data_IF_751931609389
#
_entry.id   IF_751931609389
#
_cell.length_a   1.000
_cell.length_b   1.000
_cell.length_c   1.000
_cell.angle_alpha   90.00
_cell.angle_beta   90.00
_cell.angle_gamma   90.00
#
_symmetry.space_group_name_H-M   'P 1'
#
loop_
_entity.id
_entity.type
_entity.pdbx_description
1 polymer ?
#
# COMPACT_ATOMS: atom_id res chain seq x y z
N UNK A 1 -12.69 4.53 5.72
CA UNK A 1 -12.97 3.40 4.78
C UNK A 1 -13.05 4.30 3.47
N UNK A 2 -12.23 3.21 1.94
CA UNK A 2 -12.80 3.94 0.72
C UNK A 2 -14.11 4.47 0.26
N UNK A 3 -14.97 3.16 0.23
CA UNK A 3 -16.47 3.23 -0.08
C UNK A 3 -17.33 3.43 0.71
N UNK A 4 -18.43 4.13 0.96
CA UNK A 4 -19.28 3.74 1.76
C UNK A 4 -20.26 2.09 1.90
N UNK A 5 -20.25 2.09 2.94
CA UNK A 5 -20.83 0.33 3.05
C UNK A 5 -21.51 0.07 4.54
N UNK A 6 -21.83 -0.87 4.58
CA UNK A 6 -22.60 -1.34 6.44
C UNK A 6 -21.80 -1.01 7.08
N UNK A 7 -21.98 0.10 8.00
CA UNK A 7 -21.06 0.44 9.01
C UNK A 7 -20.36 1.57 9.18
N UNK A 8 -20.56 2.08 8.16
CA UNK A 8 -19.07 2.92 7.56
C UNK A 8 -20.25 3.75 6.05
N UNK A 9 -21.32 4.27 6.40
CA UNK A 9 -22.05 4.93 5.53
C UNK A 9 -21.48 6.09 4.80
N UNK A 10 -20.93 6.95 6.04
CA UNK A 10 -20.26 8.63 5.54
C UNK A 10 -18.87 8.24 6.14
N UNK A 11 -18.16 10.06 5.96
CA UNK A 11 -16.49 9.54 6.64
C UNK A 11 -15.79 8.96 5.53
N UNK A 12 -16.27 8.13 4.32
CA UNK A 12 -15.32 7.53 3.26
C UNK A 12 -14.70 8.60 1.73
N UNK A 13 -13.51 7.81 1.78
CA UNK A 13 -12.89 8.93 0.76
C UNK A 13 -13.96 9.07 -0.19
N UNK A 14 -14.96 7.86 -1.30
CA UNK A 14 -15.37 8.56 -2.09
C UNK A 14 -16.26 9.60 -1.42
N UNK A 15 -16.84 9.88 0.00
CA UNK A 15 -18.16 10.92 0.35
C UNK A 15 -16.95 12.19 0.09
N UNK A 16 -16.07 12.14 0.24
CA UNK A 16 -15.07 13.64 0.88
C UNK A 16 -14.33 14.00 -0.90
N UNK A 17 -14.49 12.86 -1.63
CA UNK A 17 -14.44 13.33 -3.05
C UNK A 17 -15.38 13.97 -4.01
N UNK A 18 -16.51 13.58 -3.74
CA UNK A 18 -17.87 14.26 -3.87
C UNK A 18 -17.86 15.40 -3.59
N UNK A 19 -18.01 15.41 -1.91
CA UNK A 19 -17.72 16.60 -1.69
C UNK A 19 -16.97 17.52 -1.98
N UNK A 20 -15.67 17.55 -2.10
CA UNK A 20 -14.70 18.56 -2.74
C UNK A 20 -14.45 18.56 -4.20
N UNK A 21 -14.99 18.07 -5.23
CA UNK A 21 -14.28 18.02 -6.15
C UNK A 21 -15.76 17.75 -7.41
N UNK A 22 -17.08 18.06 -6.71
CA UNK A 22 -18.39 18.54 -7.31
C UNK A 22 -18.48 17.53 -8.77
N UNK A 23 -17.82 15.75 -8.81
CA UNK A 23 -17.66 14.83 -9.36
C UNK A 23 -18.90 14.67 -10.38
N UNK A 24 -19.33 14.39 -11.57
CA UNK A 24 -20.47 13.74 -11.91
C UNK A 24 -20.11 11.97 -11.21
N UNK A 25 -21.50 11.52 -10.90
CA UNK A 25 -21.26 10.16 -9.95
C UNK A 25 -21.57 9.43 -11.65
N UNK A 26 -20.08 8.37 -11.50
CA UNK A 26 -20.18 7.25 -12.43
C UNK A 26 -20.93 6.33 -11.74
N UNK A 27 -22.06 5.84 -12.55
CA UNK A 27 -22.61 4.61 -11.92
C UNK A 27 -21.64 3.51 -12.62
N UNK A 28 -20.90 2.70 -12.58
CA UNK A 28 -20.74 1.12 -13.12
C UNK A 28 -22.13 0.48 -13.30
N UNK A 29 -22.76 0.88 -14.25
CA UNK A 29 -23.47 0.43 -15.62
C UNK A 29 -23.17 0.19 -16.93
N UNK A 30 -22.73 -0.62 -17.26
CA UNK A 30 -22.72 -1.56 -18.61
C UNK A 30 -21.59 -2.80 -18.80
N UNK A 31 -21.75 -3.76 -18.74
CA UNK A 31 -21.11 -5.28 -19.64
C UNK A 31 -21.42 -5.02 -21.20
N UNK A 32 -21.08 -4.24 -22.18
CA UNK A 32 -21.22 -4.51 -23.58
C UNK A 32 -20.27 -3.33 -24.18
N UNK A 33 -19.62 -3.50 -24.01
CA UNK A 33 -18.81 -2.57 -25.18
C UNK A 33 -17.40 -3.88 -25.42
N UNK A 34 -16.98 -4.06 -25.90
CA UNK A 34 -15.63 -5.30 -26.03
C UNK A 34 -16.11 -6.76 -26.22
N UNK A 35 -16.74 -7.21 -27.01
CA UNK A 35 -16.39 -8.49 -27.74
C UNK A 35 -15.68 -8.73 -28.77
N UNK A 36 -14.32 -9.65 -28.74
CA UNK A 36 -13.69 -10.34 -29.83
C UNK A 36 -12.75 -9.50 -29.73
N UNK A 37 -11.67 -9.94 -29.22
CA UNK A 37 -10.67 -10.75 -30.04
C UNK A 37 -9.25 -11.52 -29.11
N UNK A 38 -8.98 -13.07 -29.65
CA UNK A 38 -8.05 -13.82 -28.67
C UNK A 38 -6.92 -13.29 -28.72
N UNK A 39 -6.39 -12.63 -27.31
CA UNK A 39 -4.99 -12.94 -26.82
C UNK A 39 -4.57 -12.16 -25.54
N UNK A 40 -4.20 -12.38 -24.54
CA UNK A 40 -3.66 -12.04 -23.49
C UNK A 40 -3.68 -10.96 -22.70
N UNK A 41 -3.29 -11.15 -21.24
CA UNK A 41 -3.14 -10.26 -20.23
C UNK A 41 -4.24 -9.61 -19.88
N UNK A 42 -5.50 -9.90 -19.61
CA UNK A 42 -6.65 -9.48 -18.13
C UNK A 42 -5.83 -8.47 -17.13
N UNK A 43 -5.87 -7.27 -17.10
CA UNK A 43 -5.49 -6.53 -16.30
C UNK A 43 -6.74 -6.45 -14.97
N UNK A 44 -6.60 -7.23 -14.15
CA UNK A 44 -7.15 -7.67 -13.05
C UNK A 44 -7.10 -6.33 -11.77
N UNK A 45 -7.18 -5.45 -12.09
CA UNK A 45 -7.74 -4.75 -11.12
C UNK A 45 -8.35 -5.36 -10.16
N UNK A 46 -7.89 -5.89 -8.81
CA UNK A 46 -9.08 -6.72 -7.76
C UNK A 46 -10.92 -6.18 -7.77
N UNK A 47 -10.96 -4.90 -8.40
CA UNK A 47 -12.59 -5.18 -9.21
C UNK A 47 -13.42 -6.45 -9.61
N UNK A 48 -12.46 -7.16 -11.04
CA UNK A 48 -14.01 -8.03 -11.94
C UNK A 48 -14.08 -9.24 -10.76
N UNK A 49 -12.87 -9.42 -10.05
CA UNK A 49 -13.25 -11.19 -9.41
C UNK A 49 -14.13 -10.91 -8.23
N UNK A 50 -15.02 -9.76 -7.91
CA UNK A 50 -15.89 -10.46 -7.27
C UNK A 50 -17.34 -10.05 -7.68
N UNK A 51 -17.51 -9.98 -8.79
CA UNK A 51 -18.24 -9.81 -9.50
C UNK A 51 -18.60 -11.06 -10.13
N UNK A 52 -18.13 -12.13 -10.81
CA UNK A 52 -17.90 -13.50 -11.38
C UNK A 52 -18.35 -14.55 -10.52
N UNK A 53 -17.81 -14.74 -9.00
CA UNK A 53 -18.39 -15.76 -8.35
C UNK A 53 -20.07 -15.77 -8.04
N UNK A 54 -21.47 -15.11 -8.46
CA UNK A 54 -22.25 -14.93 -8.05
C UNK A 54 -23.32 -15.30 -9.52
N UNK A 55 -22.87 -15.87 -10.34
CA UNK A 55 -24.00 -17.04 -11.22
C UNK A 55 -23.92 -18.18 -11.04
N UNK A 56 -24.76 -18.60 -10.09
CA UNK A 56 -25.03 -20.18 -10.54
C UNK A 56 -26.49 -20.55 -9.80
N UNK A 57 -27.33 -20.16 -10.67
CA UNK A 57 -28.67 -21.07 -10.22
C UNK A 57 -29.41 -20.48 -9.27
N UNK A 58 -30.64 -20.11 -9.45
CA UNK A 58 -31.98 -20.36 -9.51
C UNK A 58 -32.51 -18.69 -9.90
N UNK A 59 -33.50 -18.66 -10.28
CA UNK A 59 -34.59 -17.59 -10.68
C UNK A 59 -35.31 -16.87 -9.04
N UNK A 60 -35.45 -15.59 -9.24
CA UNK A 60 -36.14 -14.70 -8.15
C UNK A 60 -34.89 -14.10 -7.24
N UNK A 61 -34.59 -13.16 -6.74
CA UNK A 61 -35.09 -12.33 -6.19
C UNK A 61 -33.61 -10.60 -6.67
N UNK A 62 -34.94 -9.52 -6.86
CA UNK A 62 -34.50 -8.36 -6.61
C UNK A 62 -33.62 -8.18 -5.63
N UNK A 63 -32.26 -7.80 -5.52
CA UNK A 63 -31.50 -7.43 -4.18
C UNK A 63 -30.81 -6.42 -4.92
N UNK A 64 -31.11 -4.81 -4.53
CA UNK A 64 -30.36 -3.90 -4.77
C UNK A 64 -28.83 -4.06 -5.53
N UNK A 65 -28.50 -3.88 -6.70
CA UNK A 65 -27.49 -3.51 -7.37
C UNK A 65 -27.08 -2.33 -6.94
N UNK A 66 -26.61 -1.76 -5.70
CA UNK A 66 -26.46 -0.64 -5.87
C UNK A 66 -24.64 -0.43 -6.35
N UNK A 67 -24.88 0.23 -7.84
CA UNK A 67 -23.40 0.19 -8.40
C UNK A 67 -22.64 1.38 -7.42
N UNK A 68 -21.54 0.70 -7.00
CA UNK A 68 -20.38 1.08 -6.23
C UNK A 68 -19.97 2.47 -6.81
N UNK A 69 -20.46 3.81 -6.27
CA UNK A 69 -20.02 4.59 -7.32
C UNK A 69 -18.49 5.53 -6.68
N UNK A 70 -17.61 4.93 -7.92
CA UNK A 70 -16.28 5.48 -7.80
C UNK A 70 -15.89 6.40 -8.38
N UNK A 71 -15.48 8.04 -8.37
CA UNK A 71 -15.71 9.20 -8.66
C UNK A 71 -14.16 9.22 -8.94
N UNK A 72 -14.10 9.34 -10.10
CA UNK A 72 -11.87 9.30 -10.70
C UNK A 72 -11.43 8.56 -10.05
N UNK A 73 -11.10 7.36 -8.92
CA UNK A 73 -10.19 6.62 -8.50
C UNK A 73 -10.05 5.75 -9.16
N UNK A 74 -8.41 5.71 -9.70
CA UNK A 74 -7.67 4.94 -10.64
C UNK A 74 -6.67 4.12 -9.62
N UNK A 75 -6.37 4.46 -8.59
CA UNK A 75 -5.66 3.68 -7.38
C UNK A 75 -6.39 3.91 -6.33
N UNK A 76 -5.26 3.12 -5.24
CA UNK A 76 -5.89 2.83 -3.58
C UNK A 76 -4.46 2.81 -3.00
N UNK A 77 -4.54 3.04 -1.54
CA UNK A 77 -3.68 3.09 -0.48
C UNK A 77 -4.14 2.25 0.28
N UNK A 78 -3.58 1.13 0.90
CA UNK A 78 -3.84 0.53 1.74
C UNK A 78 -4.21 0.94 3.38
N UNK A 79 -5.01 0.23 4.09
CA UNK A 79 -5.98 1.04 5.18
C UNK A 79 -4.65 1.39 6.41
N UNK A 80 -4.56 2.54 7.04
CA UNK A 80 -3.35 2.84 7.41
C UNK A 80 -2.29 3.36 6.82
N UNK A 81 -1.83 3.22 5.36
CA UNK A 81 -0.91 3.81 4.85
C UNK A 81 -1.16 5.52 4.23
N UNK A 82 -0.15 6.19 4.70
CA UNK A 82 -0.78 7.43 4.99
C UNK A 82 0.05 8.12 3.39
N UNK A 83 -0.28 9.24 3.01
CA UNK A 83 0.88 10.09 1.39
C UNK A 83 -0.19 10.26 0.07
N UNK A 84 -0.08 10.33 -0.71
CA UNK A 84 -0.55 10.65 -1.90
C UNK A 84 -1.45 9.35 -2.75
N UNK A 85 -2.33 9.82 -2.93
CA UNK A 85 -3.57 9.69 -3.87
C UNK A 85 -3.97 10.22 -5.12
N UNK A 86 -3.86 10.00 -6.06
CA UNK A 86 -4.84 11.10 -7.42
C UNK A 86 -5.98 10.49 -8.07
N UNK A 87 -6.93 11.58 -8.36
CA UNK A 87 -8.21 11.11 -8.17
C UNK A 87 -8.53 12.00 -9.77
N UNK A 88 -8.89 11.55 -10.79
CA UNK A 88 -9.31 12.39 -12.15
C UNK A 88 -10.65 12.87 -12.09
N UNK A 89 -10.92 14.11 -12.66
CA UNK A 89 -12.18 14.95 -12.41
C UNK A 89 -13.05 14.98 -13.59
N UNK A 90 -12.51 14.03 -14.62
CA UNK A 90 -13.23 14.02 -15.68
C UNK A 90 -12.67 12.70 -16.08
N UNK A 91 -14.25 11.94 -17.23
CA UNK A 91 -13.58 10.61 -18.53
C UNK A 91 -12.60 10.77 -18.63
N UNK A 92 -12.08 11.63 -19.29
CA UNK A 92 -10.58 11.68 -20.18
C UNK A 92 -9.68 11.67 -19.20
N UNK A 93 -9.72 12.09 -18.35
CA UNK A 93 -8.45 12.55 -17.36
C UNK A 93 -8.78 10.54 -16.63
N UNK A 94 -9.59 10.25 -16.32
CA UNK A 94 -9.94 8.95 -15.77
C UNK A 94 -9.48 7.71 -16.69
N UNK A 95 -9.56 7.67 -18.03
CA UNK A 95 -9.39 6.63 -18.90
C UNK A 95 -7.86 6.97 -18.89
N UNK A 96 -7.27 7.98 -18.96
CA UNK A 96 -5.85 8.44 -19.79
C UNK A 96 -4.93 7.57 -18.31
N UNK A 97 -5.30 8.02 -16.78
CA UNK A 97 -4.74 7.62 -15.78
C UNK A 97 -4.69 6.34 -15.20
N UNK A 98 -5.88 6.05 -15.51
CA UNK A 98 -6.40 4.11 -15.85
C UNK A 98 -5.19 3.44 -16.45
N UNK A 99 -5.08 4.11 -17.63
CA UNK A 99 -3.88 2.98 -18.52
C UNK A 99 -2.82 3.40 -18.17
N UNK A 100 -2.38 5.05 -17.49
CA UNK A 100 -1.10 4.73 -16.99
C UNK A 100 -0.69 3.92 -16.06
N UNK A 101 -1.25 3.83 -14.87
CA UNK A 101 -1.89 2.65 -13.27
C UNK A 101 -1.50 1.27 -14.05
N UNK A 102 -2.25 0.73 -15.46
CA UNK A 102 -2.74 -0.23 -16.03
C UNK A 102 -0.65 -0.56 -16.64
N UNK A 103 -0.25 0.09 -17.14
CA UNK A 103 1.16 0.35 -18.02
C UNK A 103 2.23 0.53 -17.04
N UNK A 104 1.64 0.32 -15.58
CA UNK A 104 2.67 0.53 -14.65
C UNK A 104 4.35 1.74 -15.18
N UNK A 105 3.36 2.96 -16.21
CA UNK A 105 4.72 3.85 -16.07
C UNK A 105 4.04 5.26 -15.39
N UNK A 106 3.15 5.00 -14.46
CA UNK A 106 3.13 5.99 -13.04
C UNK A 106 4.52 5.45 -11.99
N UNK A 107 5.29 6.71 -11.67
CA UNK A 107 6.44 6.70 -10.21
C UNK A 107 5.94 6.75 -9.24
N UNK A 108 6.15 6.22 -8.55
CA UNK A 108 5.61 5.91 -7.55
C UNK A 108 6.75 5.91 -6.39
N UNK A 109 6.75 6.52 -5.42
CA UNK A 109 7.77 6.24 -4.41
C UNK A 109 6.95 6.35 -3.15
N UNK A 110 7.36 5.40 -2.10
CA UNK A 110 7.04 5.11 -0.32
C UNK A 110 8.18 5.10 0.08
N UNK A 111 8.02 5.36 1.44
CA UNK A 111 9.02 5.53 2.36
C UNK A 111 8.28 4.25 3.84
N UNK A 112 9.29 3.88 4.37
CA UNK A 112 8.49 3.11 5.52
C UNK A 112 9.68 2.61 6.45
N UNK A 113 9.14 3.14 8.13
CA UNK A 113 10.25 1.78 9.09
C UNK A 113 10.40 0.93 9.39
N UNK A 114 10.99 -0.05 8.81
CA UNK A 114 11.23 -1.91 8.93
C UNK A 114 11.02 -2.32 10.62
N UNK A 115 10.90 -3.45 10.77
CA UNK A 115 11.73 -3.78 11.98
C UNK A 115 13.06 -5.21 11.22
N UNK A 116 14.20 -3.96 11.94
CA UNK A 116 15.57 -4.36 11.24
C UNK A 116 15.84 -3.70 10.34
N UNK A 117 17.01 -4.15 9.25
CA UNK A 117 17.75 -3.64 7.87
C UNK A 117 17.32 -4.28 7.37
N UNK A 118 16.99 -4.14 6.03
CA UNK A 118 17.49 -5.35 4.87
C UNK A 118 18.57 -5.53 4.49
N UNK A 119 19.05 -6.91 4.73
CA UNK A 119 19.89 -7.03 3.92
C UNK A 119 19.97 -8.48 2.32
N UNK A 120 20.22 -7.63 1.23
CA UNK A 120 21.03 -6.14 1.43
C UNK A 120 20.50 -4.94 1.40
N UNK A 121 21.50 -3.93 1.30
CA UNK A 121 20.86 -2.59 2.04
C UNK A 121 19.95 -2.08 1.10
N UNK A 122 20.06 -2.58 -0.49
CA UNK A 122 19.27 -2.47 -1.95
C UNK A 122 19.02 -3.44 -2.60
N UNK A 123 17.73 -3.45 -3.42
CA UNK A 123 18.09 -4.46 -4.32
C UNK A 123 16.32 -4.56 -4.88
N UNK A 124 15.99 -5.41 -5.55
CA UNK A 124 14.92 -5.11 -6.38
C UNK A 124 13.97 -6.46 -5.96
N UNK A 125 12.97 -6.57 -4.57
CA UNK A 125 12.15 -8.22 -4.69
C UNK A 125 11.01 -8.40 -5.86
N UNK A 126 11.78 -8.91 -6.47
CA UNK A 126 10.14 -9.62 -7.55
C UNK A 126 9.93 -11.04 -6.77
N UNK A 127 8.85 -11.02 -6.37
CA UNK A 127 7.90 -12.30 -5.72
C UNK A 127 6.61 -12.12 -5.91
N UNK A 128 6.06 -12.98 -6.49
CA UNK A 128 4.58 -13.28 -6.99
C UNK A 128 3.78 -13.01 -5.09
N UNK A 129 2.40 -12.46 -5.46
CA UNK A 129 1.89 -12.01 -4.53
C UNK A 129 0.30 -13.11 -4.86
N UNK A 130 -0.36 -13.71 -3.60
CA UNK A 130 -1.45 -14.50 -4.00
C UNK A 130 -2.49 -13.67 -2.62
N UNK A 131 -3.30 -13.97 -2.16
CA UNK A 131 -4.21 -14.30 -1.15
C UNK A 131 -3.91 -14.74 -0.35
N UNK A 132 -3.50 -14.64 1.51
CA UNK A 132 -2.97 -15.77 2.28
C UNK A 132 -4.25 -16.59 2.67
N UNK A 133 -4.33 -17.98 2.45
CA UNK A 133 -4.67 -19.19 2.50
C UNK A 133 -5.56 -19.17 4.50
N UNK A 134 -4.62 -18.91 4.85
CA UNK A 134 -5.02 -18.72 6.33
C UNK A 134 -5.52 -17.64 6.85
N UNK A 135 -5.01 -16.85 6.17
CA UNK A 135 -5.64 -15.49 6.92
C UNK A 135 -6.22 -14.60 5.91
N UNK A 136 -7.78 -14.69 5.40
CA UNK A 136 -7.83 -13.89 4.90
C UNK A 136 -7.98 -12.07 4.69
N UNK A 137 -7.39 -11.74 5.08
CA UNK A 137 -7.06 -10.49 5.20
C UNK A 137 -5.69 -10.16 4.75
N UNK A 138 -4.84 -10.86 4.59
CA UNK A 138 -3.41 -11.16 4.56
C UNK A 138 -3.30 -11.17 3.16
N UNK A 139 -2.45 -10.82 2.10
CA UNK A 139 -1.59 -11.62 1.09
C UNK A 139 -0.46 -11.12 1.60
N UNK A 140 -0.04 -12.96 0.52
CA UNK A 140 1.23 -13.77 0.83
C UNK A 140 1.98 -13.38 -0.24
N UNK A 141 3.18 -13.43 -0.13
CA UNK A 141 4.74 -13.20 -1.34
C UNK A 141 4.75 -14.55 -1.05
N UNK A 142 4.89 -15.39 -1.73
CA UNK A 142 4.92 -16.92 -2.24
C UNK A 142 6.44 -16.89 -3.03
N UNK A 143 7.05 -17.80 -2.86
CA UNK A 143 8.20 -18.45 -3.84
C UNK A 143 8.05 -19.11 -4.69
N UNK A 144 8.19 -19.11 -5.89
CA UNK A 144 8.14 -19.38 -7.25
C UNK A 144 7.73 -21.46 -7.30
N UNK A 145 8.39 -21.61 -6.17
CA UNK A 145 8.70 -23.51 -5.92
C UNK A 145 7.10 -23.74 -5.42
N UNK A 146 6.09 -22.82 -4.99
CA UNK A 146 4.89 -22.91 -4.57
C UNK A 146 3.94 -22.38 -5.72
N UNK A 147 3.06 -23.54 -6.53
CA UNK A 147 2.21 -23.26 -7.54
C UNK A 147 0.60 -22.97 -6.84
N UNK A 148 0.65 -21.64 -6.03
CA UNK A 148 -0.03 -20.70 -5.42
C UNK A 148 -0.68 -20.37 -6.91
N UNK A 149 -2.04 -20.69 -7.06
CA UNK A 149 -3.37 -20.93 -7.78
C UNK A 149 -3.25 -18.92 -7.85
N UNK A 150 -3.68 -18.69 -8.47
CA UNK A 150 -3.60 -16.98 -8.38
C UNK A 150 -2.97 -15.93 -8.05
N UNK A 151 -1.64 -16.71 -7.85
CA UNK A 151 -0.47 -15.35 -7.95
C UNK A 151 0.13 -14.69 -8.68
N UNK A 152 0.34 -13.30 -8.55
CA UNK A 152 0.11 -12.60 -9.47
C UNK A 152 1.83 -11.27 -9.44
N UNK A 153 2.14 -11.31 -10.25
CA UNK A 153 3.37 -10.75 -10.64
C UNK A 153 3.60 -9.60 -9.59
N UNK A 154 4.23 -9.60 -8.70
CA UNK A 154 4.32 -8.02 -7.98
C UNK A 154 6.55 -7.91 -7.57
N UNK A 155 6.60 -6.68 -7.94
CA UNK A 155 7.79 -6.29 -7.89
C UNK A 155 7.98 -5.01 -7.60
N UNK A 156 8.80 -4.86 -6.55
CA UNK A 156 9.75 -3.39 -5.74
C UNK A 156 10.78 -3.13 -5.53
N UNK A 157 11.03 -2.06 -5.88
CA UNK A 157 12.63 -1.82 -5.79
C UNK A 157 12.74 -1.52 -4.15
N UNK A 158 14.07 -1.21 -3.80
CA UNK A 158 14.05 -0.88 -2.16
C UNK A 158 15.62 -0.42 -2.02
N UNK A 159 15.69 0.74 -1.13
CA UNK A 159 16.77 1.30 -0.76
C UNK A 159 16.50 1.72 0.75
N UNK A 160 17.67 1.48 1.46
CA UNK A 160 17.81 1.74 3.13
C UNK A 160 18.36 3.41 2.43
N UNK A 161 17.76 4.10 3.35
CA UNK A 161 17.96 5.45 3.34
C UNK A 161 19.22 5.79 4.68
N UNK A 162 18.34 5.00 5.68
CA UNK A 162 18.86 5.31 7.17
C UNK A 162 18.68 4.13 8.08
N UNK A 163 19.86 3.59 8.62
CA UNK A 163 20.01 2.13 9.42
C UNK A 163 19.73 3.07 10.61
N UNK A 164 18.79 2.70 11.31
CA UNK A 164 17.94 2.88 12.54
C UNK A 164 18.27 2.37 14.11
N UNK A 165 18.39 3.06 15.12
CA UNK A 165 18.47 2.76 16.39
C UNK A 165 19.27 1.11 16.93
N UNK A 166 20.79 1.74 16.16
CA UNK A 166 21.90 0.53 16.05
C UNK A 166 21.72 -0.71 15.40
N UNK A 167 20.70 -0.55 13.97
CA UNK A 167 20.29 -1.88 13.16
C UNK A 167 18.95 -2.41 13.23
N UNK A 168 18.32 -1.64 14.38
CA UNK A 168 16.82 -2.60 15.06
C UNK A 168 15.83 -1.70 14.34
N UNK A 169 16.09 -0.94 13.50
CA UNK A 169 15.18 -0.74 12.33
C UNK A 169 16.02 0.43 11.19
N UNK A 170 15.13 0.43 9.80
CA UNK A 170 15.60 1.16 8.97
C UNK A 170 14.40 2.08 8.25
N UNK A 171 14.98 3.18 7.92
CA UNK A 171 14.36 3.91 6.84
C UNK A 171 14.54 3.92 5.46
N UNK A 172 13.11 3.20 5.02
CA UNK A 172 13.60 2.37 3.72
C UNK A 172 12.75 2.93 2.68
N UNK A 173 13.17 3.17 1.70
CA UNK A 173 12.73 3.82 0.24
C UNK A 173 12.35 2.58 -0.46
N UNK A 174 11.00 3.19 -1.04
CA UNK A 174 10.44 1.36 -2.03
C UNK A 174 9.91 2.59 -3.18
N UNK A 175 10.49 1.79 -4.33
CA UNK A 175 9.82 2.09 -5.97
C UNK A 175 9.25 1.06 -6.36
N UNK A 176 7.43 1.58 -6.62
CA UNK A 176 6.55 0.42 -6.93
C UNK A 176 7.00 0.38 -8.76
N UNK A 177 6.97 -0.76 -8.55
CA UNK A 177 6.85 -1.38 -10.59
C UNK A 177 5.70 -1.71 -10.17
N UNK A 178 4.87 -2.57 -9.70
CA UNK A 178 3.38 -3.28 -9.92
C UNK A 178 2.66 -2.87 -8.44
N UNK A 179 1.09 -2.66 -9.14
CA UNK A 179 0.73 -1.78 -7.33
C UNK A 179 -0.81 -3.00 -6.84
N UNK A 180 -0.12 -4.27 -6.54
CA UNK A 180 -0.76 -5.17 -6.02
C UNK A 180 -1.19 -4.70 -4.26
N UNK A 181 -2.44 -5.37 -3.92
CA UNK A 181 -3.22 -5.12 -2.29
C UNK A 181 -1.86 -5.71 -1.82
N UNK A 182 -1.62 -4.19 -0.63
CA UNK A 182 -0.37 -4.86 0.44
C UNK A 182 0.83 -5.06 -0.09
N UNK A 183 1.15 -5.07 -1.09
CA UNK A 183 2.59 -5.15 -1.79
C UNK A 183 3.62 -4.89 -0.78
N UNK A 184 3.57 -4.33 -0.38
CA UNK A 184 5.55 -3.57 0.22
C UNK A 184 5.46 -4.15 1.66
N UNK A 185 3.91 -4.61 2.29
CA UNK A 185 3.88 -4.90 3.50
C UNK A 185 3.90 -6.66 3.20
N UNK A 186 4.00 -7.27 2.53
CA UNK A 186 3.84 -8.20 1.64
C UNK A 186 5.44 -8.67 1.54
N UNK A 187 5.86 -8.12 1.06
CA UNK A 187 7.03 -8.07 0.46
C UNK A 187 8.36 -7.86 1.41
N UNK A 188 8.03 -7.01 2.72
CA UNK A 188 8.48 -6.54 3.79
C UNK A 188 8.70 -7.46 4.49
N UNK A 189 7.50 -8.26 4.88
CA UNK A 189 7.44 -9.61 5.50
C UNK A 189 8.20 -11.05 5.01
N UNK A 190 7.96 -10.53 3.43
CA UNK A 190 8.61 -11.90 2.66
C UNK A 190 10.73 -12.18 3.21
N UNK A 191 10.81 -10.54 3.01
CA UNK A 191 12.39 -10.50 3.63
C UNK A 191 12.64 -10.22 5.11
N UNK A 192 11.70 -11.01 5.99
CA UNK A 192 11.84 -10.88 6.97
C UNK A 192 12.38 -9.55 8.18
N UNK A 193 11.89 -8.49 7.24
CA UNK A 193 11.75 -6.82 8.03
C UNK A 193 10.32 -6.22 7.88
N UNK A 194 9.34 -7.19 8.78
CA UNK A 194 8.20 -6.73 8.50
C UNK A 194 7.47 -5.04 8.80
N UNK A 195 7.08 -4.06 8.52
CA UNK A 195 7.03 -2.58 8.73
C UNK A 195 6.55 -2.44 10.67
N UNK A 196 7.49 -1.39 10.91
CA UNK A 196 6.92 -1.07 12.59
C UNK A 196 5.57 -1.11 12.47
N UNK A 197 4.58 -1.25 13.47
CA UNK A 197 3.23 -1.18 13.62
C UNK A 197 2.48 -1.80 12.41
N UNK A 198 3.16 -2.76 11.90
CA UNK A 198 2.32 -3.49 10.95
C UNK A 198 1.70 -5.04 11.66
N UNK A 199 0.99 -4.96 12.88
CA UNK A 199 0.28 -5.96 13.26
C UNK A 199 -0.37 -7.38 12.50
N UNK A 200 -0.78 -6.91 11.29
CA UNK A 200 -0.79 -7.53 9.85
C UNK A 200 -0.29 -8.66 9.79
N UNK A 201 1.17 -7.57 9.18
CA UNK A 201 2.17 -8.39 8.57
C UNK A 201 3.25 -8.77 9.38
N UNK A 202 3.19 -8.63 11.00
CA UNK A 202 4.23 -9.27 11.98
C UNK A 202 5.13 -8.20 12.96
N UNK A 203 4.93 -6.93 12.05
CA UNK A 203 5.61 -5.75 12.52
C UNK A 203 5.04 -5.79 13.94
N UNK A 204 4.86 -6.05 14.77
CA UNK A 204 3.81 -6.45 16.28
C UNK A 204 4.78 -5.77 17.06
N UNK A 205 3.82 -5.02 18.08
CA UNK A 205 4.70 -4.14 19.25
C UNK A 205 5.64 -5.42 19.80
N UNK A 206 5.54 -6.71 19.82
CA UNK A 206 6.00 -7.29 21.16
C UNK A 206 7.70 -7.62 19.65
N UNK A 207 7.62 -8.32 19.04
CA UNK A 207 8.66 -8.04 17.57
C UNK A 207 9.41 -6.70 17.84
N UNK A 208 8.84 -5.76 17.48
CA UNK A 208 9.44 -4.34 17.31
C UNK A 208 10.62 -4.24 18.55
N UNK A 209 10.07 -4.70 20.02
CA UNK A 209 10.46 -4.72 21.62
C UNK A 209 11.68 -5.27 21.26
N UNK A 210 11.56 -6.47 21.01
CA UNK A 210 12.81 -7.97 20.78
C UNK A 210 13.63 -7.36 19.79
N UNK A 211 13.88 -6.74 18.84
CA UNK A 211 14.86 -6.08 17.99
C UNK A 211 15.50 -5.03 18.13
N UNK A 212 14.53 -4.38 18.82
CA UNK A 212 15.05 -2.72 18.94
C UNK A 212 16.05 -2.99 20.97
N UNK A 213 15.08 -3.24 21.74
CA UNK A 213 16.28 -3.28 23.29
C UNK A 213 17.24 -3.26 22.98
N UNK A 214 17.79 -4.82 22.77
CA UNK A 214 19.15 -5.25 22.65
C UNK A 214 19.82 -4.36 21.68
N UNK A 215 19.76 -3.60 20.56
CA UNK A 215 20.41 -2.60 20.02
C UNK A 215 20.76 -1.36 20.35
N UNK A 216 20.14 -0.87 21.54
CA UNK A 216 20.08 0.07 22.06
C UNK A 216 20.19 0.00 23.57
N UNK A 217 20.76 1.25 24.10
CA UNK A 217 21.35 1.82 25.64
C UNK A 217 19.73 1.18 26.43
N UNK A 218 20.06 0.42 27.47
CA UNK A 218 19.12 0.36 28.16
C UNK A 218 18.72 1.57 28.83
N UNK A 219 19.20 2.82 28.87
CA UNK A 219 18.38 4.20 29.48
C UNK A 219 16.99 4.61 28.13
N UNK A 220 17.29 4.25 27.43
CA UNK A 220 16.13 3.84 26.05
C UNK A 220 15.13 3.42 26.03
N UNK A 221 15.36 2.45 27.21
CA UNK A 221 14.32 1.03 26.74
C UNK A 221 12.60 1.70 27.15
N UNK A 222 12.79 2.30 28.32
CA UNK A 222 11.65 2.61 28.92
C UNK A 222 10.45 3.56 27.41
N UNK A 223 11.59 4.77 27.05
CA UNK A 223 11.20 5.98 25.64
C UNK A 223 10.70 4.71 24.49
N UNK A 224 11.55 3.83 24.14
CA UNK A 224 11.37 2.83 23.02
C UNK A 224 10.14 2.10 23.63
N UNK A 225 9.68 1.64 24.43
CA UNK A 225 8.65 1.02 24.78
C UNK A 225 7.24 1.66 24.94
N UNK A 226 7.61 3.28 25.15
CA UNK A 226 6.18 4.19 25.00
C UNK A 226 5.76 4.57 23.51
N UNK A 227 6.95 4.78 22.91
CA UNK A 227 7.00 5.00 20.95
C UNK A 227 6.36 3.42 20.67
N UNK A 228 6.77 2.46 20.92
CA UNK A 228 6.26 1.24 20.06
C UNK A 228 5.06 0.80 20.57
N UNK A 229 5.01 1.32 22.00
CA UNK A 229 2.76 0.93 22.33
C UNK A 229 2.42 2.35 21.86
N UNK A 230 2.34 3.43 21.09
CA UNK A 230 1.71 3.99 20.09
C UNK A 230 1.58 3.59 19.25
N UNK A 231 2.37 3.15 18.26
CA UNK A 231 2.41 2.91 17.03
C UNK A 231 0.68 2.09 16.63
N UNK A 232 -0.15 2.88 15.98
CA UNK A 232 -1.35 2.40 15.80
C UNK A 232 -1.75 2.27 14.34
N UNK A 233 -0.59 2.16 13.04
CA UNK A 233 -0.75 1.71 11.39
C UNK A 233 0.70 1.32 11.19
N UNK A 234 0.75 0.85 10.40
CA UNK A 234 1.93 0.20 9.31
C UNK A 234 2.91 1.73 9.36
N UNK A 235 3.94 1.99 9.90
CA UNK A 235 5.06 2.98 9.54
C UNK A 235 5.41 2.94 7.96
N UNK A 236 3.98 3.33 6.86
CA UNK A 236 4.28 3.43 5.87
C UNK A 236 3.82 4.45 4.78
N UNK A 237 3.92 5.75 4.23
CA UNK A 237 3.80 6.46 3.86
C UNK A 237 4.38 6.61 2.48
N UNK A 238 3.30 6.74 1.34
CA UNK A 238 3.51 7.26 0.06
C UNK A 238 3.75 8.77 -0.55
N UNK A 239 5.18 8.86 -0.09
CA UNK A 239 6.02 9.91 -0.20
C UNK A 239 6.06 10.79 -1.86
N UNK A 240 5.93 9.92 -2.84
CA UNK A 240 6.10 10.62 -4.65
C UNK A 240 5.43 10.10 -5.10
N UNK A 241 3.97 10.64 -5.98
CA UNK A 241 3.61 10.70 -7.31
C UNK A 241 3.92 10.94 -8.58
N UNK A 242 4.64 10.62 -9.42
CA UNK A 242 4.49 11.21 -10.58
C UNK A 242 3.94 10.33 -11.65
N UNK A 243 3.53 10.84 -13.02
CA UNK A 243 2.50 10.74 -13.91
C UNK A 243 2.46 11.76 -15.25
N UNK A 244 2.36 11.23 -16.31
CA UNK A 244 2.08 12.43 -17.33
C UNK A 244 0.73 12.84 -17.41
N UNK A 245 0.20 13.91 -17.15
CA UNK A 245 -1.07 14.81 -17.50
C UNK A 245 -1.69 14.72 -18.39
N UNK A 246 -2.70 14.22 -18.11
CA UNK A 246 -3.99 13.84 -18.68
C UNK A 246 -4.15 14.29 -20.10
N UNK A 247 -4.33 15.87 -20.19
CA UNK A 247 -4.69 17.08 -20.46
C UNK A 247 -3.18 17.70 -21.23
N UNK A 248 -2.08 18.19 -20.70
CA UNK A 248 -1.34 18.62 -21.03
C UNK A 248 -0.13 17.71 -21.27
N UNK A 249 0.03 16.37 -21.33
CA UNK A 249 1.33 15.54 -21.79
C UNK A 249 1.97 15.77 -21.11
N UNK A 250 2.48 16.62 -19.85
CA UNK A 250 3.45 17.16 -19.33
C UNK A 250 3.91 15.90 -17.96
N UNK A 251 4.99 15.80 -18.10
CA UNK A 251 5.27 14.93 -16.75
C UNK A 251 5.16 15.64 -15.40
N UNK A 252 4.14 15.59 -14.49
CA UNK A 252 4.09 15.79 -13.34
C UNK A 252 4.44 15.13 -11.95
N UNK A 253 4.99 15.50 -11.06
CA UNK A 253 5.37 15.17 -10.14
C UNK A 253 4.90 15.78 -8.57
N UNK A 254 4.78 15.21 -7.53
CA UNK A 254 4.07 15.59 -6.54
C UNK A 254 4.63 14.95 -5.65
N UNK A 255 5.26 15.60 -4.20
CA UNK A 255 5.44 15.14 -2.94
C UNK A 255 4.71 15.58 -1.81
N UNK A 256 4.54 14.71 -0.68
CA UNK A 256 3.84 14.44 0.99
C UNK A 256 4.89 14.10 1.52
N UNK A 257 4.83 15.24 2.27
CA UNK A 257 5.74 15.47 3.55
C UNK A 257 5.18 14.26 4.77
N UNK A 258 5.91 13.48 4.75
CA UNK A 258 5.85 12.37 6.14
C UNK A 258 4.79 12.88 7.12
N UNK A 259 4.02 12.06 7.28
CA UNK A 259 2.91 12.77 8.66
C UNK A 259 3.76 12.74 10.22
N UNK A 260 3.22 13.65 11.04
CA UNK A 260 3.72 14.08 12.06
C UNK A 260 4.07 12.95 13.34
N UNK A 261 3.04 11.62 13.22
CA UNK A 261 3.52 10.42 13.79
C UNK A 261 4.26 9.50 13.41
N UNK A 262 4.47 10.04 11.81
CA UNK A 262 5.78 8.86 11.29
C UNK A 262 6.93 9.84 11.90
N UNK A 263 6.94 10.83 11.71
CA UNK A 263 8.07 12.03 12.02
C UNK A 263 8.55 11.67 13.18
N UNK A 264 7.36 11.55 14.17
CA UNK A 264 7.90 11.49 15.40
C UNK A 264 8.71 10.58 15.85
N UNK A 265 8.08 8.84 15.48
CA UNK A 265 8.92 7.50 15.60
C UNK A 265 10.12 8.04 14.67
N UNK A 266 10.15 8.71 13.30
CA UNK A 266 11.44 8.47 13.16
C UNK A 266 12.17 9.13 13.91
N UNK A 267 12.28 10.13 14.52
CA UNK A 267 13.12 11.44 15.16
C UNK A 267 13.73 10.80 16.65
N UNK A 268 12.68 9.69 17.41
CA UNK A 268 13.09 8.83 18.20
C UNK A 268 13.93 8.45 18.21
N UNK A 269 13.69 6.98 16.58
CA UNK A 269 14.75 6.48 16.42
C UNK A 269 16.14 6.98 15.92
N UNK A 270 16.28 8.51 15.50
CA UNK A 270 17.77 8.85 14.83
C UNK A 270 18.19 9.41 16.13
N UNK A 271 17.57 10.15 17.36
CA UNK A 271 17.98 10.37 18.54
C UNK A 271 19.03 9.00 19.33
N UNK A 272 18.66 8.17 19.39
CA UNK A 272 19.01 7.04 19.71
C UNK A 272 20.53 6.77 18.77
N UNK A 273 20.78 6.84 17.56
CA UNK A 273 21.62 6.67 16.86
C UNK A 273 22.88 7.45 16.97
N UNK A 274 22.56 9.08 17.42
CA UNK A 274 23.54 10.31 17.23
C UNK A 274 24.37 9.80 18.40
N UNK A 275 23.54 9.37 19.65
CA UNK A 275 24.67 8.95 21.40
C UNK A 275 25.12 7.51 21.27
N UNK A 276 24.81 6.68 20.29
CA UNK A 276 25.73 5.47 20.13
C UNK A 276 26.75 5.83 19.23
N UNK A 277 26.73 6.99 18.67
CA UNK A 277 27.79 6.79 17.85
C UNK A 277 28.65 8.02 18.32
N UNK A 278 28.56 8.42 19.33
CA UNK A 278 29.20 9.39 20.04
C UNK A 278 30.23 9.14 21.19
N UNK A 279 29.91 7.83 21.56
CA UNK A 279 30.32 6.31 22.55
C UNK A 279 31.43 5.69 21.62
N UNK A 280 31.98 5.67 20.79
CA UNK A 280 32.99 5.47 20.03
C UNK A 280 33.69 6.52 19.43
#
# INVERSE_FOLDING_TARGET
VVHPAPGNANGTLVNAILHHCQLPTITCADKNMYKNDDSSETSDSEFDYLFSNKISRDGLISKNLEASVRPGIVHRLDKGTSGLLVVAKDEHSHAHLAEQFKQHSVRRVYISLTSGVPSPTSGRIDVPITRDSSNRIRMAAVSELCNARGARFAASRYKVIEVLAGGGSALVEWRLETGRTHQIRAHAKFLGIPLLGDEVYGGTKSLALSILRPRTPSNYHTRISSMVSNLQRPCLHALSLGFRHPHTGRDVHFLCPIPPDFAEVLGQLQSINSECLSKF
#
